data_IF_417849177638
#
_entry.id   IF_417849177638
#
_cell.length_a   1.000
_cell.length_b   1.000
_cell.length_c   1.000
_cell.angle_alpha   90.00
_cell.angle_beta   90.00
_cell.angle_gamma   90.00
#
_symmetry.space_group_name_H-M   'P 1'
#
loop_
_entity.id
_entity.type
_entity.pdbx_description
1 polymer ?
#
# COMPACT_ATOMS: atom_id res chain seq x y z
N UNK A 1 -16.76 -17.46 20.14
CA UNK A 1 -15.84 -17.12 20.37
C UNK A 1 -14.97 -16.63 18.86
N UNK A 2 -14.99 -14.70 19.62
CA UNK A 2 -14.48 -13.83 18.64
C UNK A 2 -12.83 -13.90 18.51
N UNK A 3 -12.49 -13.39 16.87
CA UNK A 3 -10.90 -13.74 16.51
C UNK A 3 -10.77 -12.16 16.56
N UNK A 4 -9.62 -11.65 17.13
CA UNK A 4 -8.76 -10.37 16.86
C UNK A 4 -7.68 -10.48 16.39
N UNK A 5 -7.52 -9.59 15.08
CA UNK A 5 -6.26 -9.97 14.71
C UNK A 5 -5.88 -8.03 14.66
N UNK A 6 -4.47 -8.26 15.10
CA UNK A 6 -3.68 -7.52 15.07
C UNK A 6 -3.44 -6.76 14.04
N UNK A 7 -3.48 -5.19 13.78
CA UNK A 7 -3.49 -4.71 12.33
C UNK A 7 -1.96 -4.30 11.90
N UNK A 8 -1.31 -4.32 13.18
CA UNK A 8 0.26 -3.85 12.59
C UNK A 8 1.02 -5.07 12.43
N UNK A 9 1.02 -6.21 13.24
CA UNK A 9 1.66 -7.43 12.93
C UNK A 9 0.93 -8.78 12.38
N UNK A 10 0.11 -8.59 12.84
CA UNK A 10 -1.20 -10.00 12.39
C UNK A 10 -1.12 -10.85 13.33
N UNK A 11 -1.05 -10.93 14.80
CA UNK A 11 -0.83 -11.53 15.82
C UNK A 11 -2.52 -12.01 15.24
N UNK A 12 -2.74 -13.39 15.97
CA UNK A 12 -4.47 -13.59 16.22
C UNK A 12 -4.39 -14.03 17.82
N UNK A 13 -5.37 -13.62 18.11
CA UNK A 13 -6.02 -13.60 19.61
C UNK A 13 -7.58 -13.90 19.81
N UNK A 14 -7.91 -15.39 20.10
CA UNK A 14 -9.19 -16.06 20.43
C UNK A 14 -9.67 -15.66 21.57
N UNK A 15 -11.15 -14.64 21.94
CA UNK A 15 -11.32 -14.53 23.36
C UNK A 15 -12.54 -13.13 23.16
N UNK A 16 -13.15 -13.19 23.94
CA UNK A 16 -14.53 -12.15 23.80
C UNK A 16 -13.70 -10.83 23.73
N UNK A 17 -12.36 -10.38 23.95
CA UNK A 17 -11.73 -9.05 23.84
C UNK A 17 -10.09 -8.92 23.61
N UNK A 18 -10.15 -8.31 22.81
CA UNK A 18 -8.60 -8.02 22.28
C UNK A 18 -7.76 -8.65 23.82
N UNK A 19 -6.57 -8.49 23.56
CA UNK A 19 -5.83 -8.19 24.86
C UNK A 19 -4.82 -7.07 24.98
N UNK A 20 -4.58 -6.33 25.81
CA UNK A 20 -4.03 -5.32 25.88
C UNK A 20 -3.28 -4.56 25.33
N UNK A 21 -2.00 -5.70 25.28
CA UNK A 21 -1.11 -5.08 24.76
C UNK A 21 -1.11 -6.11 23.73
N UNK A 22 -0.43 -6.32 22.14
CA UNK A 22 -0.11 -7.70 21.63
C UNK A 22 1.44 -7.91 22.48
N UNK A 23 1.68 -9.60 22.13
CA UNK A 23 2.21 -10.25 22.87
C UNK A 23 3.32 -10.33 21.57
N UNK A 24 3.04 -9.43 20.26
CA UNK A 24 4.08 -10.11 18.97
C UNK A 24 4.62 -8.25 18.89
N UNK A 25 4.36 -7.27 18.81
CA UNK A 25 4.66 -6.22 18.86
C UNK A 25 4.25 -5.20 19.77
N UNK A 26 3.96 -5.24 21.09
CA UNK A 26 3.54 -4.75 21.51
C UNK A 26 2.89 -3.43 21.59
N UNK A 27 2.21 -3.13 20.04
CA UNK A 27 1.05 -2.09 20.17
C UNK A 27 -0.08 -2.31 21.51
N UNK A 28 -0.62 -1.51 21.54
CA UNK A 28 -1.83 -1.46 22.39
C UNK A 28 -2.92 -1.72 21.79
N UNK A 29 -3.78 -2.78 22.65
CA UNK A 29 -4.82 -3.50 22.06
C UNK A 29 -6.18 -2.87 20.91
N UNK A 30 -6.19 -1.02 21.48
CA UNK A 30 -7.10 -0.82 20.16
C UNK A 30 -6.71 -0.98 18.88
N UNK A 31 -5.72 -1.14 18.94
CA UNK A 31 -5.05 -1.97 16.77
C UNK A 31 -5.57 -3.64 16.69
N UNK A 32 -6.14 -3.99 17.76
CA UNK A 32 -6.66 -5.15 17.13
C UNK A 32 -8.29 -4.64 16.90
N UNK A 33 -8.19 -5.65 15.28
CA UNK A 33 -9.75 -5.38 14.32
C UNK A 33 -10.72 -7.13 14.44
N UNK A 34 -11.67 -7.16 15.02
CA UNK A 34 -12.71 -8.18 14.90
C UNK A 34 -12.60 -8.66 13.32
N UNK A 35 -12.07 -10.26 13.80
CA UNK A 35 -12.15 -10.46 12.28
C UNK A 35 -13.76 -11.03 12.10
N UNK A 36 -14.63 -10.81 11.36
CA UNK A 36 -15.87 -11.21 10.93
C UNK A 36 -15.82 -11.46 9.54
N UNK A 37 -16.54 -12.62 9.46
CA UNK A 37 -16.66 -13.93 8.93
C UNK A 37 -16.57 -13.60 7.57
N UNK A 38 -16.61 -12.64 6.82
CA UNK A 38 -16.18 -12.40 5.33
C UNK A 38 -14.93 -12.21 5.33
N UNK A 39 -14.49 -13.12 4.16
CA UNK A 39 -12.86 -13.00 4.13
C UNK A 39 -12.62 -11.99 3.45
N UNK A 40 -11.90 -10.52 3.99
CA UNK A 40 -11.10 -9.16 3.98
C UNK A 40 -9.73 -9.96 3.29
N UNK A 41 -8.82 -9.49 2.43
CA UNK A 41 -7.63 -10.06 2.21
C UNK A 41 -6.94 -9.07 3.09
N UNK A 42 -5.83 -9.42 3.31
CA UNK A 42 -4.55 -9.29 4.63
C UNK A 42 -4.01 -7.91 3.86
N UNK A 43 -4.01 -7.20 2.86
CA UNK A 43 -3.79 -6.17 1.72
C UNK A 43 -4.84 -6.43 0.73
N UNK A 44 -5.90 -5.32 0.71
CA UNK A 44 -7.21 -4.92 0.10
C UNK A 44 -6.45 -3.37 -0.41
N UNK A 45 -6.23 -3.41 -1.95
CA UNK A 45 -5.66 -2.26 -2.91
C UNK A 45 -7.50 -1.16 -2.26
N UNK A 46 -7.13 -0.50 -1.52
CA UNK A 46 -8.12 0.83 -1.27
C UNK A 46 -7.76 2.06 -1.88
N UNK A 47 -8.90 2.36 -3.08
CA UNK A 47 -8.33 3.06 -4.32
C UNK A 47 -8.56 4.77 -2.79
N UNK A 48 -7.51 4.91 -3.38
CA UNK A 48 -7.62 6.54 -2.95
C UNK A 48 -6.24 6.88 -1.15
N UNK A 49 -5.95 5.44 -1.06
CA UNK A 49 -5.06 5.89 0.02
C UNK A 49 -3.83 7.42 -0.23
N UNK A 50 -3.47 7.14 -0.98
CA UNK A 50 -2.54 7.86 -1.71
C UNK A 50 -2.80 9.40 -1.73
N UNK A 51 -4.25 9.99 -1.48
CA UNK A 51 -4.56 11.08 -1.33
C UNK A 51 -4.48 11.60 0.03
N UNK A 52 -4.54 10.93 1.19
CA UNK A 52 -3.95 11.01 2.32
C UNK A 52 -2.60 11.57 1.98
N UNK A 53 -1.62 11.10 1.28
CA UNK A 53 -0.40 10.91 1.48
C UNK A 53 0.36 12.27 1.65
N UNK A 54 1.18 12.92 2.36
CA UNK A 54 1.89 14.07 2.94
C UNK A 54 0.76 15.32 3.03
N UNK A 55 -0.47 14.47 3.64
CA UNK A 55 -1.25 15.86 4.54
C UNK A 55 -0.32 16.52 5.79
N UNK A 56 0.30 15.96 6.70
CA UNK A 56 1.77 16.42 7.72
C UNK A 56 2.70 17.16 6.67
N UNK A 57 2.71 17.24 5.40
CA UNK A 57 3.67 17.79 4.47
C UNK A 57 3.16 19.52 3.79
N UNK A 58 4.35 20.39 3.99
CA UNK A 58 4.13 21.19 3.56
C UNK A 58 3.61 21.31 1.92
N UNK A 59 2.68 22.38 2.11
CA UNK A 59 2.09 21.86 0.54
C UNK A 59 2.60 22.36 -0.83
N UNK A 60 3.98 23.18 -0.86
CA UNK A 60 4.89 23.63 -1.72
C UNK A 60 5.68 22.14 -1.91
N UNK A 61 6.07 21.80 -0.70
CA UNK A 61 6.70 19.91 -0.76
C UNK A 61 5.68 18.69 -1.58
N UNK A 62 4.88 18.80 -0.91
CA UNK A 62 3.65 17.98 -1.19
C UNK A 62 3.63 18.01 -3.03
N UNK A 63 3.63 19.66 -3.43
CA UNK A 63 3.58 19.38 -4.76
C UNK A 63 4.74 19.16 -5.25
N UNK A 64 5.94 19.46 -5.28
CA UNK A 64 6.99 19.10 -5.86
C UNK A 64 7.14 17.49 -6.15
N UNK A 65 6.89 16.67 -4.96
CA UNK A 65 6.61 15.64 -4.84
C UNK A 65 5.75 14.79 -5.92
N UNK A 66 4.44 15.26 -5.84
CA UNK A 66 3.53 15.07 -7.06
C UNK A 66 3.40 14.88 -8.01
N UNK A 67 4.80 16.37 -8.73
CA UNK A 67 5.03 16.27 -10.17
C UNK A 67 6.07 15.86 -10.57
N UNK A 68 7.17 15.32 -9.64
CA UNK A 68 8.03 14.71 -9.80
C UNK A 68 7.72 13.20 -9.85
N UNK A 69 7.21 12.24 -9.40
CA UNK A 69 5.98 11.33 -9.48
C UNK A 69 5.56 11.51 -11.11
N UNK A 70 4.30 12.20 -10.96
CA UNK A 70 4.23 12.26 -12.36
C UNK A 70 5.15 12.63 -13.79
N UNK A 71 6.51 13.20 -13.68
CA UNK A 71 6.90 13.42 -14.87
C UNK A 71 8.03 11.70 -14.65
N UNK A 72 8.51 11.27 -13.56
CA UNK A 72 9.21 9.82 -14.17
C UNK A 72 7.64 8.85 -14.60
N UNK A 73 6.60 9.22 -14.31
CA UNK A 73 5.65 8.01 -15.10
C UNK A 73 5.64 8.53 -16.17
N UNK A 74 5.33 9.71 -16.70
CA UNK A 74 5.53 10.28 -17.94
C UNK A 74 6.37 9.87 -18.72
N UNK A 75 7.83 9.68 -18.40
CA UNK A 75 9.19 9.85 -18.74
C UNK A 75 9.03 7.90 -18.97
N UNK A 76 8.66 7.43 -18.22
CA UNK A 76 8.93 5.74 -18.22
C UNK A 76 7.87 5.45 -19.61
N UNK A 77 6.88 6.39 -19.55
CA UNK A 77 5.76 5.66 -20.59
C UNK A 77 6.12 6.04 -22.02
N UNK A 78 7.01 7.06 -21.98
CA UNK A 78 7.24 7.68 -23.34
C UNK A 78 8.87 6.43 -23.76
N UNK A 79 9.19 6.16 -22.75
CA UNK A 79 10.73 4.99 -22.81
C UNK A 79 9.77 3.82 -23.49
N UNK A 80 8.75 3.20 -23.11
CA UNK A 80 8.08 2.05 -23.87
C UNK A 80 7.84 2.30 -25.31
N UNK A 81 7.55 3.59 -25.61
CA UNK A 81 7.36 3.84 -26.84
C UNK A 81 8.53 3.39 -27.80
N UNK A 82 9.71 3.74 -27.43
CA UNK A 82 11.49 3.85 -27.68
C UNK A 82 11.56 2.33 -27.77
N UNK A 83 11.48 1.54 -26.69
CA UNK A 83 11.74 0.12 -26.42
C UNK A 83 11.13 -1.03 -27.78
N UNK A 84 9.60 -0.34 -27.63
CA UNK A 84 9.00 -1.48 -28.68
C UNK A 84 9.31 -1.15 -30.05
N UNK A 85 9.84 -0.01 -30.34
CA UNK A 85 10.23 0.55 -32.07
C UNK A 85 11.36 -0.14 -31.63
N UNK A 86 12.66 -0.18 -31.25
CA UNK A 86 13.68 -0.76 -30.94
C UNK A 86 13.86 -2.40 -31.63
N UNK A 87 12.81 -2.89 -30.60
CA UNK A 87 12.83 -4.29 -30.59
C UNK A 87 11.77 -4.91 -31.81
N UNK A 88 11.09 -3.99 -32.46
CA UNK A 88 10.85 -4.53 -33.65
C UNK A 88 11.60 -4.54 -34.52
N UNK A 89 12.54 -3.46 -34.67
CA UNK A 89 13.94 -2.72 -35.54
C UNK A 89 14.58 -4.35 -35.52
N UNK A 90 15.45 -5.02 -33.79
CA UNK A 90 15.57 -5.86 -33.88
C UNK A 90 15.44 -6.82 -34.53
N UNK A 91 13.78 -7.70 -34.29
CA UNK A 91 13.02 -8.36 -35.45
C UNK A 91 13.42 -8.48 -36.43
N UNK A 92 13.01 -7.33 -37.37
CA UNK A 92 13.71 -6.96 -38.63
C UNK A 92 15.24 -7.43 -39.05
N UNK A 93 16.15 -7.35 -38.43
CA UNK A 93 17.44 -6.85 -38.80
C UNK A 93 17.85 -8.48 -38.21
N UNK A 94 17.19 -9.48 -37.39
CA UNK A 94 17.85 -10.80 -37.10
C UNK A 94 18.33 -11.02 -35.88
#
# INVERSE_FOLDING_TARGET
MKKWVCSVCGYVYEGEQPPVECPVCHVDGSKFIEQKAEKSWAAEHVVGVGKAFGSDVPADVQKEIVDGLRANFEGECSEVGMYLAMARVAHREG
#
